data_IF_644852139639
#
_entry.id   IF_644852139639
#
_cell.length_a   1.000
_cell.length_b   1.000
_cell.length_c   1.000
_cell.angle_alpha   90.00
_cell.angle_beta   90.00
_cell.angle_gamma   90.00
#
_symmetry.space_group_name_H-M   'P 1'
#
loop_
_entity.id
_entity.type
_entity.pdbx_description
1 polymer ?
#
# COMPACT_ATOMS: atom_id res chain seq x y z
N UNK A 1 -28.47 12.14 8.69
CA UNK A 1 -28.74 11.52 7.30
C UNK A 1 -27.16 11.93 6.53
N UNK A 2 -25.93 10.45 6.75
CA UNK A 2 -25.01 10.78 6.14
C UNK A 2 -24.67 10.97 4.80
N UNK A 3 -24.51 11.47 4.07
CA UNK A 3 -24.19 12.06 2.51
C UNK A 3 -23.37 11.63 2.31
N UNK A 4 -21.75 11.23 2.55
CA UNK A 4 -20.68 11.81 2.49
C UNK A 4 -19.95 9.75 2.73
N UNK A 5 -20.71 8.59 2.43
CA UNK A 5 -20.81 7.39 2.84
C UNK A 5 -19.62 6.97 1.69
N UNK A 6 -18.47 7.63 1.34
CA UNK A 6 -17.54 7.06 0.48
C UNK A 6 -17.36 5.84 0.46
N UNK A 7 -17.42 5.51 -1.11
CA UNK A 7 -17.43 3.98 -1.14
C UNK A 7 -16.30 3.40 -0.38
N UNK A 8 -16.63 2.22 0.35
CA UNK A 8 -15.47 1.92 1.04
C UNK A 8 -14.68 0.81 -0.28
N UNK A 9 -13.57 1.68 -0.30
CA UNK A 9 -12.45 1.01 -1.20
C UNK A 9 -12.58 -0.78 -0.34
N UNK A 10 -12.26 -1.88 -1.50
CA UNK A 10 -12.55 -2.89 -0.93
C UNK A 10 -11.14 -3.27 -0.29
N UNK A 11 -10.29 -2.32 0.21
CA UNK A 11 -9.17 -2.43 0.34
C UNK A 11 -7.76 -3.46 -0.43
N UNK A 12 -8.27 -3.07 -1.82
CA UNK A 12 -7.88 -4.53 -2.69
C UNK A 12 -5.95 -3.76 -3.61
N UNK A 13 -6.50 -2.23 -3.19
CA UNK A 13 -5.10 -1.71 -4.35
C UNK A 13 -4.14 -2.26 -3.54
N UNK A 14 -3.68 -2.20 -2.70
CA UNK A 14 -2.14 -2.18 -1.67
C UNK A 14 -2.46 -4.03 -1.32
N UNK A 15 -3.43 -4.44 -1.40
CA UNK A 15 -2.79 -6.40 -1.42
C UNK A 15 -2.67 -6.23 -3.16
N UNK A 16 -3.35 -5.76 -4.02
CA UNK A 16 -3.00 -6.49 -5.61
C UNK A 16 -0.98 -5.76 -5.74
N UNK A 17 -0.74 -4.16 -4.88
CA UNK A 17 0.67 -3.80 -5.16
C UNK A 17 1.66 -4.88 -4.16
N UNK A 18 1.33 -5.14 -2.85
CA UNK A 18 1.72 -6.17 -2.32
C UNK A 18 2.21 -7.52 -2.95
N UNK A 19 0.99 -7.94 -3.65
CA UNK A 19 1.38 -9.34 -4.22
C UNK A 19 2.20 -9.13 -5.38
N UNK A 20 1.84 -7.93 -6.46
CA UNK A 20 3.19 -8.01 -7.44
C UNK A 20 4.32 -7.40 -6.68
N UNK A 21 4.53 -6.36 -5.53
CA UNK A 21 5.73 -6.46 -5.54
C UNK A 21 6.64 -7.53 -4.78
N UNK A 22 5.87 -8.57 -4.51
CA UNK A 22 6.44 -10.16 -3.47
C UNK A 22 6.99 -10.68 -5.31
N UNK A 23 5.77 -10.76 -5.80
CA UNK A 23 6.29 -11.51 -7.04
C UNK A 23 7.62 -11.53 -7.91
N UNK A 24 7.98 -9.88 -7.60
CA UNK A 24 9.12 -9.38 -8.39
C UNK A 24 10.22 -9.25 -7.57
N UNK A 25 10.48 -9.91 -6.65
CA UNK A 25 11.17 -10.21 -5.16
C UNK A 25 11.42 -9.30 -4.33
N UNK A 26 10.64 -7.97 -4.70
CA UNK A 26 10.37 -7.15 -3.55
C UNK A 26 10.07 -6.98 -2.07
N UNK A 27 9.58 -6.25 -1.63
CA UNK A 27 8.39 -6.01 -0.78
C UNK A 27 7.93 -4.62 -0.17
N UNK A 28 6.55 -4.83 0.00
CA UNK A 28 6.06 -3.72 0.60
C UNK A 28 5.49 -3.60 2.16
N UNK A 29 5.74 -2.15 3.19
CA UNK A 29 5.79 -2.24 4.43
C UNK A 29 4.72 -1.01 4.13
N UNK A 30 3.94 -1.20 5.50
CA UNK A 30 3.12 0.43 6.15
C UNK A 30 3.82 0.71 7.34
N UNK A 31 3.68 1.75 7.08
CA UNK A 31 4.09 2.48 8.56
C UNK A 31 3.36 4.34 8.99
N UNK A 32 3.53 4.23 9.74
CA UNK A 32 2.93 5.50 10.38
C UNK A 32 4.09 6.63 10.07
N UNK A 33 3.18 7.55 9.44
CA UNK A 33 4.27 9.20 8.41
C UNK A 33 4.45 9.95 10.04
N UNK A 34 5.63 10.35 10.46
CA UNK A 34 5.86 11.18 11.17
C UNK A 34 5.74 12.32 11.26
N UNK A 35 5.65 12.87 9.83
CA UNK A 35 4.31 13.90 9.27
C UNK A 35 3.11 13.91 10.03
N UNK A 36 2.38 12.35 10.23
CA UNK A 36 1.11 11.82 10.25
C UNK A 36 0.42 11.62 8.93
N UNK A 37 -0.32 10.37 9.10
CA UNK A 37 -0.74 9.84 8.21
C UNK A 37 -0.43 8.67 7.97
N UNK A 38 -0.22 7.47 7.12
CA UNK A 38 0.41 6.57 6.45
C UNK A 38 1.01 6.54 5.61
N UNK A 39 2.64 5.72 5.56
CA UNK A 39 3.50 5.90 4.91
C UNK A 39 3.79 4.30 4.24
N UNK A 40 3.62 4.88 3.02
CA UNK A 40 3.81 3.28 2.32
C UNK A 40 5.12 2.86 1.37
N UNK A 41 6.48 2.03 2.18
CA UNK A 41 7.45 1.92 1.62
C UNK A 41 7.57 0.46 0.29
N UNK A 42 7.88 0.58 -0.91
CA UNK A 42 8.06 -0.29 -1.39
C UNK A 42 9.57 -0.79 -1.75
N UNK A 43 10.11 -1.89 -1.17
CA UNK A 43 11.69 -1.85 -1.58
C UNK A 43 11.57 -3.24 -2.81
N UNK A 44 11.95 -2.75 -4.08
CA UNK A 44 12.47 -3.57 -5.58
C UNK A 44 13.61 -4.28 -5.31
N UNK A 45 13.65 -5.47 -5.93
CA UNK A 45 15.12 -5.69 -6.04
C UNK A 45 15.76 -5.11 -7.49
N UNK A 46 16.84 -4.54 -7.15
CA UNK A 46 18.09 -4.01 -7.96
C UNK A 46 18.21 -4.95 -8.85
N UNK A 47 18.39 -5.29 -9.97
CA UNK A 47 19.22 -6.16 -10.84
C UNK A 47 20.48 -5.56 -10.60
N UNK A 48 21.42 -6.50 -9.96
CA UNK A 48 22.58 -6.28 -10.36
C UNK A 48 23.48 -6.34 -11.44
#
# INVERSE_FOLDING_TARGET
KRLDETKPGTGLGLAIVADLVNEYGGSLALERSGMGGLRAVVRLRSLQ
#
